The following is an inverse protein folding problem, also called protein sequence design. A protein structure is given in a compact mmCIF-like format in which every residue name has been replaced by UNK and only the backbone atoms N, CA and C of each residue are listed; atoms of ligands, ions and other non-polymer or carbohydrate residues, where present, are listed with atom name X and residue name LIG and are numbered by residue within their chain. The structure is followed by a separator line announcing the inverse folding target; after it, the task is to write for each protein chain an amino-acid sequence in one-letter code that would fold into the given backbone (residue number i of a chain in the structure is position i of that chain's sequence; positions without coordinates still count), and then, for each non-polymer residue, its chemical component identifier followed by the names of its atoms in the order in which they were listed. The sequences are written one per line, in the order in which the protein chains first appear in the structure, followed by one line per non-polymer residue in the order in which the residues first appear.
data_IF_536553418155
#
_entry.id   IF_536553418155
#
_cell.length_a   1.000
_cell.length_b   1.000
_cell.length_c   1.000
_cell.angle_alpha   90.00
_cell.angle_beta   90.00
_cell.angle_gamma   90.00
#
_symmetry.space_group_name_H-M   'P 1'
#
loop_
_entity.id
_entity.type
_entity.pdbx_description
1 polymer ?
#
# COMPACT_ATOMS: atom_id res chain seq x y z
N UNK A 1 21.16 -12.58 8.97
CA UNK A 1 20.10 -13.02 8.27
C UNK A 1 20.19 -12.58 7.00
N UNK A 2 20.34 -12.87 5.72
CA UNK A 2 20.16 -12.53 4.10
C UNK A 2 20.12 -10.87 4.20
N UNK A 3 20.84 -10.21 4.19
CA UNK A 3 20.71 -8.64 3.51
C UNK A 3 20.95 -8.71 1.89
N UNK A 4 21.21 -9.43 1.26
CA UNK A 4 21.42 -9.83 -0.14
C UNK A 4 20.05 -9.89 -0.56
N UNK A 5 19.08 -9.98 0.14
CA UNK A 5 17.32 -9.78 -0.83
C UNK A 5 17.21 -8.55 -0.91
N UNK A 6 17.42 -7.79 0.79
CA UNK A 6 17.20 -6.47 0.74
C UNK A 6 17.49 -5.44 -0.02
N UNK A 7 18.86 -5.65 -0.14
CA UNK A 7 20.10 -4.61 -0.55
C UNK A 7 19.39 -4.76 -2.49
N UNK A 8 19.29 -6.20 -2.96
CA UNK A 8 18.91 -7.11 -4.14
C UNK A 8 17.30 -5.76 -4.57
N UNK A 9 16.57 -5.65 -3.29
CA UNK A 9 15.34 -4.75 -3.97
C UNK A 9 16.22 -3.42 -3.35
N UNK A 10 16.36 -2.88 -2.95
CA UNK A 10 17.19 -1.46 -2.71
C UNK A 10 17.46 -1.08 -4.03
N UNK A 11 18.35 -1.98 -4.52
CA UNK A 11 19.26 -1.85 -5.85
C UNK A 11 18.17 -1.78 -7.47
N UNK A 12 17.70 -2.76 -7.17
CA UNK A 12 16.56 -2.56 -7.94
C UNK A 12 15.40 -1.46 -8.05
N UNK A 13 14.85 -0.62 -6.88
CA UNK A 13 14.37 0.71 -6.76
C UNK A 13 15.26 1.46 -7.27
N UNK A 14 16.30 1.92 -6.84
CA UNK A 14 17.18 2.91 -7.48
C UNK A 14 17.44 2.51 -8.60
N UNK A 15 17.74 2.03 -9.68
CA UNK A 15 18.09 1.67 -11.04
C UNK A 15 16.25 1.39 -11.78
N UNK A 16 15.28 1.74 -11.42
CA UNK A 16 14.11 1.69 -12.00
C UNK A 16 14.02 3.17 -12.59
N UNK A 17 13.45 3.02 -13.89
CA UNK A 17 13.55 3.73 -14.79
C UNK A 17 11.73 4.30 -14.97
N UNK A 18 11.30 3.54 -15.08
CA UNK A 18 9.66 3.79 -15.60
C UNK A 18 9.00 3.63 -14.59
N UNK A 19 8.76 2.10 -13.95
CA UNK A 19 8.02 1.69 -13.21
C UNK A 19 7.99 0.71 -11.69
N UNK A 20 7.87 0.61 -10.55
CA UNK A 20 7.60 -1.05 -10.20
C UNK A 20 6.36 -1.06 -9.54
N UNK A 21 6.68 -2.31 -9.23
CA UNK A 21 4.97 -3.11 -9.69
C UNK A 21 5.73 -3.94 -7.80
N UNK A 22 5.05 -4.25 -7.04
CA UNK A 22 5.32 -5.00 -5.46
C UNK A 22 3.95 -5.02 -5.10
N UNK A 23 3.97 -6.85 -5.31
CA UNK A 23 3.08 -8.04 -4.53
C UNK A 23 3.61 -8.10 -3.31
N UNK A 24 3.29 -7.91 -2.09
CA UNK A 24 3.39 -8.57 -0.86
C UNK A 24 2.38 -8.69 -0.07
N UNK A 25 2.78 -9.36 0.95
CA UNK A 25 1.61 -9.82 1.76
C UNK A 25 1.55 -8.48 3.21
N UNK A 26 3.16 -8.06 3.39
CA UNK A 26 3.31 -6.76 4.34
C UNK A 26 3.58 -5.46 3.63
N UNK A 27 3.50 -4.49 3.69
CA UNK A 27 4.10 -3.41 3.38
C UNK A 27 4.21 -2.65 4.58
N UNK A 28 5.39 -2.52 5.19
CA UNK A 28 5.72 -2.01 6.21
C UNK A 28 7.06 -1.29 6.14
N UNK A 29 7.64 0.06 6.69
CA UNK A 29 8.96 0.32 6.75
C UNK A 29 8.80 1.64 7.19
N UNK A 30 10.18 2.12 7.09
CA UNK A 30 10.79 3.92 7.33
C UNK A 30 10.15 4.29 8.61
N UNK A 31 9.79 3.65 9.97
CA UNK A 31 9.30 4.07 11.08
C UNK A 31 9.83 5.45 11.76
N UNK A 32 11.29 5.69 11.28
CA UNK A 32 11.93 6.70 11.84
C UNK A 32 11.10 8.20 10.93
N UNK A 33 10.55 7.81 9.58
CA UNK A 33 10.23 8.80 9.25
C UNK A 33 8.46 9.23 9.08
N UNK A 34 8.03 7.99 10.31
CA UNK A 34 6.60 8.21 10.32
C UNK A 34 6.28 9.40 11.82
N UNK A 35 5.26 9.98 11.28
CA UNK A 35 4.89 11.09 12.09
C UNK A 35 4.64 10.69 13.89
N UNK A 36 4.23 9.50 13.91
CA UNK A 36 4.29 8.73 14.95
C UNK A 36 5.09 7.72 15.36
N UNK A 37 5.27 7.38 16.66
CA UNK A 37 5.59 5.30 16.35
C UNK A 37 7.00 5.17 16.13
N UNK A 38 8.01 6.64 16.33
CA UNK A 38 9.50 5.96 15.49
C UNK A 38 10.35 5.40 15.87
N UNK A 39 10.36 4.52 17.14
CA UNK A 39 10.90 3.51 17.96
C UNK A 39 10.82 2.08 17.59
N UNK A 40 9.85 1.91 16.40
CA UNK A 40 9.54 0.52 16.24
C UNK A 40 10.54 -0.29 15.70
N UNK A 41 11.76 -0.10 15.20
CA UNK A 41 12.70 -0.81 14.93
C UNK A 41 12.96 -1.66 13.34
N UNK A 42 11.78 -1.38 12.93
CA UNK A 42 11.74 -1.67 11.15
C UNK A 42 12.28 -1.00 10.50
N UNK A 43 13.23 -1.72 10.31
CA UNK A 43 14.41 -0.99 9.53
C UNK A 43 14.11 -1.61 8.04
N UNK A 44 13.43 -2.26 7.54
CA UNK A 44 12.73 -1.83 6.16
C UNK A 44 12.51 -0.37 5.44
N UNK A 45 13.90 -0.97 4.25
CA UNK A 45 14.53 0.46 3.32
C UNK A 45 13.36 0.60 2.43
N UNK A 46 12.53 -0.09 1.95
CA UNK A 46 11.85 -0.34 0.68
C UNK A 46 10.93 0.85 0.74
N UNK A 47 9.73 1.14 1.49
CA UNK A 47 9.34 1.81 1.29
C UNK A 47 9.59 3.75 1.06
N UNK A 48 11.11 3.51 1.90
CA UNK A 48 11.61 4.99 1.75
C UNK A 48 12.41 4.99 0.45
N UNK A 49 12.97 3.91 0.09
CA UNK A 49 13.56 4.42 -1.28
C UNK A 49 12.45 4.56 -2.59
N UNK A 50 11.46 3.90 -2.24
CA UNK A 50 10.12 3.86 -3.05
C UNK A 50 9.82 6.01 -3.42
N UNK A 51 9.74 5.87 -1.57
CA UNK A 51 9.15 7.45 -1.77
C UNK A 51 10.27 8.39 -1.79
N UNK A 52 11.53 8.18 -2.36
CA UNK A 52 12.71 8.86 -2.21
C UNK A 52 12.81 8.75 -4.13
N UNK A 53 12.47 7.65 -4.90
CA UNK A 53 12.56 7.60 -6.06
C UNK A 53 11.62 8.93 -6.97
N UNK A 54 10.40 8.24 -6.32
CA UNK A 54 9.22 9.38 -6.86
C UNK A 54 9.65 11.00 -6.74
N UNK A 55 9.83 11.40 -5.46
CA UNK A 55 10.73 12.83 -6.04
C UNK A 55 11.65 13.18 -7.30
N UNK A 56 12.52 12.47 -7.30
CA UNK A 56 13.54 12.62 -8.13
C UNK A 56 12.89 12.14 -9.74
N UNK A 57 12.29 11.47 -9.76
CA UNK A 57 11.32 11.57 -11.08
C UNK A 57 10.70 12.32 -11.55
N UNK A 58 9.83 13.44 -10.44
CA UNK A 58 9.23 14.03 -10.16
C UNK A 58 9.96 15.59 -10.92
N UNK A 59 10.77 15.73 -10.32
CA UNK A 59 12.04 16.55 -10.41
C UNK A 59 13.09 16.69 -11.84
N UNK A 60 12.85 15.87 -12.35
CA UNK A 60 13.25 15.52 -13.42
C UNK A 60 12.33 15.02 -14.61
N UNK A 61 10.86 15.31 -13.96
CA UNK A 61 10.06 15.49 -15.07
C UNK A 61 9.81 14.41 -15.65
N UNK A 62 9.93 13.20 -15.01
CA UNK A 62 9.93 11.74 -16.02
C UNK A 62 8.72 11.27 -15.66
N UNK A 63 8.35 10.49 -16.52
CA UNK A 63 6.93 9.50 -16.17
C UNK A 63 7.47 8.52 -15.72
N UNK A 64 6.93 8.60 -14.01
CA UNK A 64 6.98 6.77 -13.31
C UNK A 64 6.22 7.02 -12.63
N UNK A 65 5.47 5.46 -12.45
CA UNK A 65 4.77 5.03 -11.46
C UNK A 65 5.02 3.87 -10.72
N UNK A 66 4.55 3.51 -9.46
CA UNK A 66 4.27 2.50 -8.76
C UNK A 66 3.03 2.18 -8.08
N UNK A 67 2.48 0.81 -7.84
CA UNK A 67 1.42 0.14 -7.99
C UNK A 67 2.15 -1.04 -6.86
N UNK A 68 1.56 -0.79 -5.49
CA UNK A 68 1.97 -1.74 -4.59
C UNK A 68 0.29 -2.93 -4.44
N UNK A 69 0.21 -3.83 -4.41
CA UNK A 69 -0.60 -5.06 -4.13
C UNK A 69 -0.21 -5.44 -2.88
N UNK A 70 -1.71 -5.40 -1.96
CA UNK A 70 -1.50 -5.98 -0.78
C UNK A 70 -2.37 -6.15 -0.15
N UNK A 71 -2.78 -7.44 0.77
CA UNK A 71 -4.06 -7.93 1.45
C UNK A 71 -5.13 -6.92 1.73
N UNK A 72 -6.51 -6.70 1.94
CA UNK A 72 -6.88 -5.84 2.31
C UNK A 72 -6.78 -5.73 4.37
N UNK A 73 -6.68 -7.03 4.85
CA UNK A 73 -6.14 -7.09 5.80
C UNK A 73 -5.00 -7.99 6.31
N UNK A 74 -4.40 -8.22 7.01
CA UNK A 74 -3.17 -9.56 7.31
C UNK A 74 -3.89 -10.73 7.64
N UNK A 75 -3.47 -11.71 7.54
CA UNK A 75 -4.22 -13.14 7.66
C UNK A 75 -4.46 -13.23 9.07
N UNK A 76 -6.01 -13.73 9.20
CA UNK A 76 -6.24 -13.43 10.60
C UNK A 76 -7.49 -12.62 11.24
N UNK A 77 -7.96 -12.95 12.57
CA UNK A 77 -9.26 -12.38 12.85
C UNK A 77 -9.07 -10.50 12.34
N UNK A 78 -10.39 -10.09 11.76
CA UNK A 78 -9.84 -8.57 11.62
C UNK A 78 -9.64 -7.46 12.84
N UNK A 79 -10.53 -7.70 13.93
CA UNK A 79 -10.57 -6.94 14.46
C UNK A 79 -9.68 -7.39 15.95
N UNK A 80 -8.43 -8.53 15.70
CA UNK A 80 -7.55 -8.77 16.56
C UNK A 80 -6.50 -8.20 17.00
N UNK A 81 -5.86 -7.33 18.34
CA UNK A 81 -5.03 -6.66 18.45
C UNK A 81 -3.50 -7.10 17.30
N UNK A 82 -2.90 -7.55 17.26
CA UNK A 82 -2.31 -8.28 15.72
C UNK A 82 -2.49 -7.14 14.87
N UNK A 83 -3.58 -7.69 14.62
CA UNK A 83 -4.17 -7.54 12.85
C UNK A 83 -4.27 -5.79 13.01
N UNK A 84 -4.73 -5.11 14.14
CA UNK A 84 -4.94 -3.92 13.95
C UNK A 84 -3.77 -2.97 13.43
N UNK A 85 -2.54 -3.65 15.22
CA UNK A 85 -1.21 -3.38 14.81
C UNK A 85 -0.83 -2.42 13.56
N UNK A 86 -0.81 -4.03 13.30
CA UNK A 86 -0.19 -4.25 11.23
C UNK A 86 -1.11 -3.23 10.38
N UNK A 87 -1.92 -3.10 10.63
CA UNK A 87 -3.18 -2.04 9.70
C UNK A 87 -2.65 -0.79 9.71
N UNK A 88 -2.17 -0.49 11.32
CA UNK A 88 -1.97 0.59 11.82
C UNK A 88 -0.78 1.23 11.16
N UNK A 89 0.35 0.39 11.87
CA UNK A 89 2.34 0.55 10.70
C UNK A 89 1.69 0.38 9.27
N UNK A 90 0.83 -0.02 8.67
CA UNK A 90 0.83 0.32 7.12
C UNK A 90 0.37 1.40 7.26
N UNK A 91 -0.53 2.03 7.87
CA UNK A 91 -1.63 3.16 7.27
C UNK A 91 -0.34 4.20 7.60
N UNK A 92 0.64 4.34 8.48
CA UNK A 92 1.21 5.02 8.93
C UNK A 92 2.89 5.22 7.79
N UNK A 93 3.24 3.85 7.29
CA UNK A 93 4.23 4.12 6.31
C UNK A 93 3.17 4.63 4.94
N UNK A 94 2.40 4.09 4.55
CA UNK A 94 1.86 4.77 3.17
C UNK A 94 1.48 6.19 3.29
N UNK A 95 1.21 7.24 4.38
CA UNK A 95 1.17 7.98 5.04
C UNK A 95 2.61 8.94 4.93
N UNK A 96 3.74 8.20 5.18
CA UNK A 96 5.21 8.97 5.02
C UNK A 96 5.20 9.21 3.43
N UNK A 97 4.53 7.75 2.78
CA UNK A 97 5.22 7.98 1.56
C UNK A 97 4.61 9.05 0.69
N UNK A 98 2.92 9.42 0.84
CA UNK A 98 2.50 10.39 0.08
C UNK A 98 2.72 11.89 0.79
N UNK A 99 3.02 12.02 1.86
CA UNK A 99 4.01 12.94 2.27
C UNK A 99 4.95 13.61 1.61
N UNK A 100 5.47 12.83 1.58
CA UNK A 100 6.96 13.00 0.59
C UNK A 100 6.51 13.33 -0.64
N UNK A 101 6.01 12.38 -1.38
CA UNK A 101 5.39 12.88 -2.70
C UNK A 101 4.70 14.36 -2.97
N UNK A 102 3.88 14.56 -2.29
CA UNK A 102 2.89 15.39 -1.88
C UNK A 102 3.16 16.84 -1.87
N UNK A 103 4.80 16.72 -0.94
CA UNK A 103 5.67 17.92 -0.29
C UNK A 103 6.75 18.40 -2.25
N UNK A 104 7.17 16.87 -2.92
CA UNK A 104 7.47 17.26 -4.06
C UNK A 104 6.53 17.97 -5.05
N UNK A 105 5.62 17.22 -5.48
CA UNK A 105 4.84 18.10 -6.45
C UNK A 105 4.56 19.12 -5.84
N UNK A 106 4.30 19.80 -4.51
CA UNK A 106 4.16 21.00 -4.32
C UNK A 106 5.10 22.26 -4.77
N UNK A 107 6.43 21.38 -4.73
CA UNK A 107 7.56 21.94 -4.56
C UNK A 107 8.07 22.34 -6.01
N UNK A 108 7.58 21.28 -6.78
CA UNK A 108 8.11 20.96 -8.54
C UNK A 108 6.92 22.45 -8.88
N UNK A 109 5.69 22.69 -8.67
CA UNK A 109 5.52 23.95 -8.95
C UNK A 109 3.75 23.52 -10.30
N UNK A 110 4.17 21.80 -10.71
CA UNK A 110 3.14 21.98 -11.94
C UNK A 110 1.69 21.73 -11.64
N UNK A 111 0.79 22.30 -11.67
CA UNK A 111 -0.35 22.68 -11.89
C UNK A 111 -0.78 21.28 -12.14
N UNK A 112 -1.84 21.06 -11.08
CA UNK A 112 -2.77 19.99 -11.81
C UNK A 112 -2.45 18.14 -11.49
N UNK A 113 -0.62 17.92 -10.88
CA UNK A 113 -0.10 16.79 -10.29
C UNK A 113 -1.08 16.08 -9.51
N UNK A 114 -1.60 14.77 -9.31
CA UNK A 114 -1.88 14.39 -7.89
C UNK A 114 -1.34 13.24 -7.85
N UNK A 115 -0.72 13.09 -6.14
CA UNK A 115 0.05 11.97 -5.75
C UNK A 115 -0.31 10.42 -6.38
N UNK A 116 -1.52 9.93 -6.73
CA UNK A 116 -1.95 9.03 -7.09
C UNK A 116 -1.29 8.82 -8.88
N UNK A 117 -0.89 9.74 -9.27
CA UNK A 117 -0.33 9.59 -10.45
C UNK A 117 0.60 9.01 -10.69
N UNK A 118 2.14 8.77 -9.11
CA UNK A 118 3.36 8.09 -9.07
C UNK A 118 2.70 6.82 -8.08
N UNK A 119 2.12 6.87 -7.00
CA UNK A 119 2.00 6.45 -6.09
C UNK A 119 0.41 5.53 -5.94
N UNK A 120 0.22 4.17 -6.14
CA UNK A 120 -1.15 3.59 -5.87
C UNK A 120 -1.06 2.26 -5.28
N UNK A 121 -1.77 2.18 -4.38
CA UNK A 121 -1.86 1.38 -3.62
C UNK A 121 -3.54 0.32 -3.84
N UNK A 122 -3.21 -0.99 -4.04
CA UNK A 122 -4.24 -1.74 -4.40
C UNK A 122 -4.57 -3.12 -3.54
N UNK A 123 -5.62 -3.46 -3.46
CA UNK A 123 -6.03 -4.70 -2.86
C UNK A 123 -7.06 -6.19 -3.62
N UNK A 124 -6.79 -7.10 -3.44
CA UNK A 124 -7.47 -7.54 -4.48
C UNK A 124 -8.87 -8.04 -3.96
N UNK A 125 -10.18 -8.39 -4.90
CA UNK A 125 -11.44 -9.20 -3.86
C UNK A 125 -12.33 -9.40 -4.70
N UNK A 126 -12.91 -10.80 -5.00
CA UNK A 126 -13.27 -11.63 -5.69
C UNK A 126 -14.84 -11.95 -5.13
N UNK A 127 -15.90 -11.27 -5.38
CA UNK A 127 -16.95 -11.43 -5.63
C UNK A 127 -18.03 -12.55 -6.46
N UNK A 128 -18.34 -13.58 -5.61
CA UNK A 128 -19.52 -14.47 -6.68
C UNK A 128 -20.72 -13.94 -6.23
N UNK A 129 -21.57 -14.71 -7.26
CA UNK A 129 -22.59 -14.63 -7.42
C UNK A 129 -23.19 -15.95 -6.39
N UNK A 130 -24.18 -16.23 -5.89
CA UNK A 130 -24.90 -17.31 -5.51
C UNK A 130 -25.62 -18.32 -6.62
N UNK A 131 -24.59 -19.31 -6.34
CA UNK A 131 -25.14 -20.48 -7.53
C UNK A 131 -26.26 -21.33 -6.52
N UNK A 132 -27.43 -21.70 -7.18
CA UNK A 132 -28.17 -22.45 -6.34
C UNK A 132 -27.74 -23.68 -6.71
N UNK A 133 -26.71 -24.19 -6.02
CA UNK A 133 -26.48 -25.74 -5.73
C UNK A 133 -26.14 -25.98 -4.38
N UNK A 134 -27.67 -26.73 -4.21
CA UNK A 134 -27.08 -27.26 -2.32
C UNK A 134 -26.35 -28.13 -2.27
N UNK A 135 -25.14 -27.83 -2.14
CA UNK A 135 -24.52 -28.77 -1.03
C UNK A 135 -24.21 -28.57 0.84
N UNK A 136 -24.47 -29.05 1.51
CA UNK A 136 -24.81 -28.93 3.01
C UNK A 136 -23.44 -28.70 3.37
N UNK A 137 -23.25 -27.50 3.99
CA UNK A 137 -22.01 -27.74 5.52
C UNK A 137 -20.30 -27.24 4.63
N UNK A 138 -20.04 -26.73 5.13
CA UNK A 138 -19.85 -26.06 6.67
C UNK A 138 -19.79 -24.31 6.43
N UNK A 139 -20.30 -23.52 7.40
CA UNK A 139 -20.02 -22.45 7.83
C UNK A 139 -19.43 -21.64 7.84
N UNK A 140 -19.09 -20.50 6.86
CA UNK A 140 -18.27 -19.36 7.35
C UNK A 140 -19.54 -18.15 7.06
N UNK A 141 -19.81 -17.94 8.42
CA UNK A 141 -21.09 -16.91 8.73
C UNK A 141 -19.79 -15.24 8.92
N UNK A 142 -19.85 -14.42 7.74
CA UNK A 142 -19.55 -13.54 8.51
C UNK A 142 -21.07 -12.27 7.57
N UNK A 143 -21.97 -12.49 8.08
CA UNK A 143 -22.70 -11.26 7.80
C UNK A 143 -22.68 -9.99 7.78
N UNK A 144 -22.43 -9.84 6.56
CA UNK A 144 -22.75 -8.30 5.68
C UNK A 144 -24.06 -8.29 5.22
N UNK A 145 -25.11 -7.26 6.11
CA UNK A 145 -26.39 -6.54 5.56
C UNK A 145 -26.08 -5.99 4.86
N UNK A 146 -26.50 -5.81 3.01
CA UNK A 146 -25.88 -4.25 2.67
C UNK A 146 -27.52 -3.89 2.32
N UNK A 147 -27.58 -2.90 3.25
CA UNK A 147 -28.86 -1.57 2.91
C UNK A 147 -28.52 -1.40 1.58
N UNK A 148 -29.73 -2.11 0.99
CA UNK A 148 -29.73 -1.45 -0.70
C UNK A 148 -31.28 -1.07 -0.35
N UNK A 149 -30.44 0.28 -0.42
CA UNK A 149 -32.01 1.34 -0.69
C UNK A 149 -31.49 2.35 -2.03
N UNK A 150 -31.49 1.54 -3.46
CA UNK A 150 -32.05 2.51 -4.38
C UNK A 150 -32.95 1.82 -5.35
N UNK A 151 -34.39 1.87 -5.27
CA UNK A 151 -35.17 2.02 -6.48
C UNK A 151 -35.54 3.58 -7.69
N UNK A 152 -34.99 3.58 -8.64
CA UNK A 152 -34.56 4.84 -9.67
C UNK A 152 -36.00 5.25 -10.27
N UNK A 153 -35.99 6.55 -9.98
CA UNK A 153 -36.82 7.31 -11.64
C UNK A 153 -35.76 9.08 -11.64
#
# INVERSE_FOLDING_TARGET
MEQSIHEAYVEAIRKAERFIYVENQYFIGGCHLWDKDKHYGYGNLIPVEIALKIPSKIEAKERFAVYILIPIWPEGVPNSEPVQDILQWTRETMAMMYKLIGEAIKESGEPGLHPRDYLNFFCLANREKESKRRVCSSLFSSSFSPILECPQT
#
